data_IF_579614101102
#
_entry.id   IF_579614101102
#
_cell.length_a   1.000
_cell.length_b   1.000
_cell.length_c   1.000
_cell.angle_alpha   90.00
_cell.angle_beta   90.00
_cell.angle_gamma   90.00
#
_symmetry.space_group_name_H-M   'P 1'
#
loop_
_entity.id
_entity.type
_entity.pdbx_description
1 polymer ?
2 non-polymer ?
3 non-polymer ?
4 water ?
#
# COMPACT_ATOMS: atom_id res chain seq x y z
N UNK A 3 24.14 -2.99 -7.76
CA UNK A 3 22.79 -2.87 -7.22
C UNK A 3 22.44 -1.39 -7.01
N UNK A 4 21.46 -0.90 -7.78
CA UNK A 4 21.07 0.50 -7.67
C UNK A 4 20.33 0.74 -6.36
N UNK A 5 20.19 2.01 -6.00
CA UNK A 5 19.53 2.36 -4.77
C UNK A 5 18.05 1.98 -4.86
N UNK A 6 17.50 1.59 -3.72
CA UNK A 6 16.12 1.15 -3.66
C UNK A 6 15.18 2.29 -3.31
N UNK A 7 14.09 2.42 -4.07
CA UNK A 7 13.04 3.38 -3.75
C UNK A 7 11.77 2.66 -3.26
N UNK A 8 11.72 1.35 -3.48
CA UNK A 8 10.51 0.56 -3.25
C UNK A 8 10.10 0.43 -1.78
N UNK A 9 11.07 0.21 -0.90
CA UNK A 9 10.75 0.11 0.52
C UNK A 9 10.14 1.40 1.07
N UNK A 10 10.72 2.54 0.69
CA UNK A 10 10.20 3.80 1.16
C UNK A 10 8.81 4.09 0.58
N UNK A 11 8.60 3.74 -0.68
CA UNK A 11 7.28 3.96 -1.27
C UNK A 11 6.24 3.14 -0.52
N UNK A 12 6.59 1.89 -0.17
CA UNK A 12 5.68 1.01 0.51
C UNK A 12 5.32 1.51 1.90
N UNK A 13 6.31 1.98 2.64
CA UNK A 13 6.08 2.50 3.99
C UNK A 13 5.28 3.80 3.94
N UNK A 14 5.59 4.65 2.97
CA UNK A 14 4.84 5.90 2.81
C UNK A 14 3.36 5.61 2.54
N UNK A 15 3.11 4.74 1.56
CA UNK A 15 1.77 4.33 1.21
C UNK A 15 1.00 3.73 2.38
N UNK A 16 1.64 2.83 3.13
CA UNK A 16 0.95 2.20 4.26
C UNK A 16 0.68 3.22 5.36
N UNK A 17 1.63 4.13 5.61
CA UNK A 17 1.43 5.17 6.61
C UNK A 17 0.25 6.08 6.24
N UNK A 18 0.16 6.43 4.97
CA UNK A 18 -0.92 7.31 4.51
C UNK A 18 -2.29 6.64 4.64
N UNK A 19 -2.37 5.36 4.29
CA UNK A 19 -3.63 4.64 4.40
C UNK A 19 -4.05 4.50 5.86
N UNK A 20 -3.07 4.28 6.72
CA UNK A 20 -3.34 4.13 8.15
C UNK A 20 -3.91 5.41 8.75
N UNK A 21 -3.34 6.54 8.37
CA UNK A 21 -3.83 7.83 8.83
C UNK A 21 -5.26 8.05 8.33
N UNK A 22 -5.49 7.76 7.05
CA UNK A 22 -6.84 7.92 6.49
C UNK A 22 -7.87 7.01 7.20
N UNK A 23 -7.51 5.74 7.41
CA UNK A 23 -8.42 4.81 8.08
C UNK A 23 -8.78 5.28 9.47
N UNK A 24 -7.81 5.82 10.19
CA UNK A 24 -8.08 6.36 11.51
C UNK A 24 -9.03 7.56 11.42
N UNK A 25 -8.82 8.43 10.44
CA UNK A 25 -9.60 9.65 10.36
C UNK A 25 -11.00 9.46 9.73
N UNK A 26 -11.24 8.28 9.14
CA UNK A 26 -12.56 7.95 8.57
C UNK A 26 -13.26 6.82 9.35
N UNK A 27 -12.67 6.43 10.47
CA UNK A 27 -13.14 5.29 11.28
C UNK A 27 -14.63 5.31 11.62
N UNK A 28 -15.17 6.48 11.90
CA UNK A 28 -16.57 6.56 12.29
C UNK A 28 -17.52 6.75 11.11
N UNK A 29 -16.99 6.78 9.89
CA UNK A 29 -17.81 7.12 8.72
C UNK A 29 -17.98 5.96 7.73
N UNK A 30 -17.68 4.75 8.19
CA UNK A 30 -17.71 3.56 7.32
C UNK A 30 -16.85 3.68 6.07
N UNK A 31 -15.74 4.39 6.20
CA UNK A 31 -14.85 4.62 5.07
C UNK A 31 -13.44 4.15 5.38
N UNK A 32 -13.28 3.46 6.50
CA UNK A 32 -11.99 2.89 6.87
C UNK A 32 -11.81 1.55 6.18
N UNK A 33 -10.87 0.75 6.67
CA UNK A 33 -10.48 -0.50 6.03
C UNK A 33 -10.18 -0.31 4.54
N UNK A 34 -9.65 0.88 4.22
CA UNK A 34 -9.27 1.23 2.87
C UNK A 34 -10.42 1.51 1.92
N UNK A 35 -11.63 1.58 2.43
CA UNK A 35 -12.80 1.71 1.56
C UNK A 35 -12.84 3.06 0.84
N UNK A 36 -12.27 4.07 1.48
CA UNK A 36 -12.27 5.42 0.92
C UNK A 36 -11.67 5.47 -0.48
N UNK A 37 -10.69 4.62 -0.74
CA UNK A 37 -10.00 4.60 -2.02
C UNK A 37 -10.99 4.29 -3.16
N UNK A 38 -11.91 3.37 -2.89
CA UNK A 38 -12.91 2.94 -3.87
C UNK A 38 -13.97 4.01 -4.11
N UNK A 39 -14.46 4.62 -3.03
CA UNK A 39 -15.54 5.58 -3.14
C UNK A 39 -15.08 6.77 -3.97
N UNK A 40 -13.85 7.20 -3.73
CA UNK A 40 -13.23 8.28 -4.52
C UNK A 40 -13.28 8.04 -6.04
N UNK A 41 -12.82 6.86 -6.45
CA UNK A 41 -12.77 6.54 -7.88
C UNK A 41 -14.14 6.32 -8.47
N UNK A 42 -15.07 5.80 -7.68
CA UNK A 42 -16.43 5.59 -8.15
C UNK A 42 -17.15 6.94 -8.30
N UNK A 43 -16.90 7.87 -7.39
CA UNK A 43 -17.42 9.22 -7.56
C UNK A 43 -16.84 9.89 -8.78
N UNK A 44 -15.57 9.60 -9.08
CA UNK A 44 -14.86 10.31 -10.13
C UNK A 44 -15.08 9.67 -11.50
N UNK A 45 -15.64 8.47 -11.49
CA UNK A 45 -15.87 7.68 -12.70
C UNK A 45 -17.22 6.99 -12.57
N UNK A 46 -18.30 7.77 -12.60
CA UNK A 46 -19.61 7.21 -12.30
C UNK A 46 -20.03 6.22 -13.37
N UNK A 47 -20.44 5.03 -12.94
CA UNK A 47 -20.84 3.99 -13.88
C UNK A 47 -19.74 3.02 -14.27
N UNK A 48 -18.56 3.22 -13.69
CA UNK A 48 -17.42 2.34 -13.95
C UNK A 48 -17.74 0.88 -13.57
N UNK A 49 -17.21 -0.09 -14.32
CA UNK A 49 -17.41 -1.49 -13.91
C UNK A 49 -16.24 -1.94 -13.04
N UNK A 50 -16.45 -2.98 -12.24
CA UNK A 50 -15.43 -3.37 -11.27
C UNK A 50 -14.09 -3.71 -11.93
N UNK A 51 -14.14 -4.37 -13.09
CA UNK A 51 -12.90 -4.75 -13.78
C UNK A 51 -12.03 -3.53 -14.12
N UNK A 52 -12.68 -2.44 -14.51
CA UNK A 52 -11.96 -1.21 -14.84
C UNK A 52 -11.46 -0.49 -13.59
N UNK A 53 -12.25 -0.54 -12.51
CA UNK A 53 -11.84 0.04 -11.24
C UNK A 53 -10.61 -0.69 -10.68
N UNK A 54 -10.58 -2.01 -10.86
CA UNK A 54 -9.45 -2.80 -10.41
C UNK A 54 -8.18 -2.40 -11.16
N UNK A 55 -8.30 -2.13 -12.45
CA UNK A 55 -7.14 -1.75 -13.25
C UNK A 55 -6.61 -0.34 -12.91
N UNK A 56 -7.50 0.56 -12.51
CA UNK A 56 -7.09 1.88 -12.07
C UNK A 56 -6.32 1.78 -10.74
N UNK A 57 -6.81 0.94 -9.85
CA UNK A 57 -6.26 0.83 -8.50
C UNK A 57 -5.04 -0.10 -8.43
N UNK A 58 -4.93 -1.00 -9.39
CA UNK A 58 -3.88 -2.02 -9.42
C UNK A 58 -3.96 -2.94 -8.21
N UNK A 59 -5.17 -3.34 -7.87
CA UNK A 59 -5.44 -4.18 -6.71
C UNK A 59 -5.97 -5.52 -7.24
N UNK A 60 -6.13 -6.52 -6.38
CA UNK A 60 -6.68 -7.79 -6.84
C UNK A 60 -8.22 -7.81 -6.78
N UNK A 61 -8.82 -8.68 -7.57
CA UNK A 61 -10.26 -8.85 -7.66
C UNK A 61 -10.95 -9.12 -6.32
N UNK A 62 -10.37 -10.01 -5.53
CA UNK A 62 -11.00 -10.44 -4.27
C UNK A 62 -11.09 -9.29 -3.29
N UNK A 63 -10.01 -8.53 -3.16
CA UNK A 63 -9.97 -7.38 -2.28
C UNK A 63 -10.98 -6.32 -2.68
N UNK A 64 -11.02 -6.02 -3.96
CA UNK A 64 -11.92 -4.98 -4.49
C UNK A 64 -13.36 -5.40 -4.31
N UNK A 65 -13.62 -6.68 -4.56
CA UNK A 65 -14.96 -7.24 -4.41
C UNK A 65 -15.47 -7.03 -2.98
N UNK A 66 -14.63 -7.39 -2.00
CA UNK A 66 -14.98 -7.24 -0.60
C UNK A 66 -15.29 -5.78 -0.23
N UNK A 67 -14.46 -4.86 -0.71
CA UNK A 67 -14.63 -3.45 -0.40
C UNK A 67 -15.91 -2.88 -1.01
N UNK A 68 -16.16 -3.22 -2.26
CA UNK A 68 -17.34 -2.75 -2.96
C UNK A 68 -18.63 -3.29 -2.33
N UNK A 69 -18.60 -4.56 -1.93
CA UNK A 69 -19.75 -5.15 -1.24
C UNK A 69 -20.01 -4.42 0.08
N UNK A 70 -18.95 -4.05 0.77
CA UNK A 70 -19.16 -3.38 2.06
C UNK A 70 -19.64 -1.95 1.90
N UNK A 71 -19.13 -1.26 0.88
CA UNK A 71 -19.66 0.06 0.54
C UNK A 71 -21.13 0.03 0.13
N UNK A 72 -21.53 -1.03 -0.57
CA UNK A 72 -22.93 -1.20 -0.95
C UNK A 72 -23.80 -1.50 0.26
N UNK A 73 -23.25 -2.26 1.20
CA UNK A 73 -23.95 -2.59 2.44
C UNK A 73 -24.20 -1.33 3.25
N UNK A 74 -23.23 -0.42 3.25
CA UNK A 74 -23.33 0.79 4.08
C UNK A 74 -23.96 1.99 3.36
N UNK A 75 -24.57 1.74 2.21
CA UNK A 75 -25.29 2.75 1.48
C UNK A 75 -24.44 3.87 0.88
N UNK A 76 -23.21 3.57 0.50
CA UNK A 76 -22.32 4.58 -0.06
C UNK A 76 -22.16 4.45 -1.58
N UNK A 77 -22.40 3.27 -2.10
CA UNK A 77 -22.41 3.05 -3.55
C UNK A 77 -23.55 2.13 -3.89
N UNK A 78 -23.93 2.10 -5.17
CA UNK A 78 -25.01 1.23 -5.59
C UNK A 78 -24.65 0.64 -6.95
N UNK A 79 -25.05 -0.62 -7.17
CA UNK A 79 -24.78 -1.32 -8.43
C UNK A 79 -26.02 -1.25 -9.30
N UNK A 80 -25.85 -0.81 -10.54
CA UNK A 80 -26.98 -0.72 -11.45
C UNK A 80 -26.80 -1.71 -12.59
N UNK A 81 -27.92 -2.15 -13.17
CA UNK A 81 -27.89 -3.13 -14.24
C UNK A 81 -27.19 -2.54 -15.46
N UNK A 82 -26.51 -3.40 -16.20
CA UNK A 82 -25.68 -3.00 -17.32
C UNK A 82 -26.25 -3.61 -18.58
N UNK A 83 -26.92 -2.79 -19.40
CA UNK A 83 -27.59 -3.28 -20.60
C UNK A 83 -26.66 -3.89 -21.65
N UNK A 84 -25.37 -3.65 -21.50
CA UNK A 84 -24.39 -4.08 -22.48
C UNK A 84 -23.68 -5.38 -22.09
N UNK A 85 -23.72 -5.68 -20.79
CA UNK A 85 -23.17 -6.91 -20.25
C UNK A 85 -23.75 -7.09 -18.86
N UNK A 86 -24.83 -7.85 -18.75
CA UNK A 86 -25.54 -7.91 -17.47
C UNK A 86 -24.69 -8.53 -16.37
N UNK A 87 -23.70 -9.33 -16.76
CA UNK A 87 -22.76 -9.91 -15.79
C UNK A 87 -21.83 -8.88 -15.12
N UNK A 88 -21.67 -7.68 -15.68
CA UNK A 88 -20.83 -6.66 -15.03
C UNK A 88 -21.60 -5.39 -14.68
N UNK A 89 -22.04 -5.28 -13.43
CA UNK A 89 -22.88 -4.13 -13.05
C UNK A 89 -22.13 -2.79 -12.99
N UNK A 90 -22.88 -1.70 -13.17
CA UNK A 90 -22.30 -0.36 -13.16
C UNK A 90 -22.25 0.17 -11.73
N UNK A 91 -21.12 0.78 -11.36
CA UNK A 91 -20.93 1.25 -9.98
C UNK A 91 -21.15 2.76 -9.94
N UNK A 92 -22.09 3.19 -9.10
CA UNK A 92 -22.38 4.61 -8.88
C UNK A 92 -22.30 4.94 -7.41
N UNK A 93 -21.95 6.20 -7.08
CA UNK A 93 -22.07 6.60 -5.69
C UNK A 93 -23.54 6.85 -5.34
N UNK A 94 -23.93 6.61 -4.09
CA UNK A 94 -25.23 7.06 -3.63
C UNK A 94 -25.17 8.56 -3.33
N UNK A 95 -26.31 9.17 -3.03
CA UNK A 95 -26.32 10.57 -2.58
C UNK A 95 -25.42 10.74 -1.36
N UNK A 96 -25.52 9.81 -0.42
CA UNK A 96 -24.68 9.87 0.78
C UNK A 96 -23.21 9.78 0.42
N UNK A 97 -22.84 8.83 -0.44
CA UNK A 97 -21.48 8.71 -0.92
C UNK A 97 -20.95 10.00 -1.54
N UNK A 98 -21.77 10.63 -2.36
CA UNK A 98 -21.41 11.89 -2.98
C UNK A 98 -21.21 13.02 -1.96
N UNK A 99 -22.00 13.02 -0.89
CA UNK A 99 -21.87 14.09 0.10
C UNK A 99 -20.62 13.93 0.96
N UNK A 100 -20.08 12.72 1.01
CA UNK A 100 -18.88 12.47 1.81
C UNK A 100 -17.61 12.57 0.99
N UNK A 101 -17.75 12.46 -0.32
CA UNK A 101 -16.59 12.56 -1.23
C UNK A 101 -15.64 13.76 -0.96
N UNK A 102 -16.20 14.97 -0.79
CA UNK A 102 -15.29 16.12 -0.58
C UNK A 102 -14.44 16.03 0.70
N UNK A 103 -14.95 15.33 1.71
CA UNK A 103 -14.19 15.13 2.95
C UNK A 103 -12.96 14.25 2.70
N UNK A 104 -13.13 13.21 1.89
CA UNK A 104 -12.02 12.31 1.59
C UNK A 104 -10.95 13.07 0.83
N UNK A 105 -11.38 13.86 -0.14
CA UNK A 105 -10.43 14.69 -0.91
C UNK A 105 -9.69 15.67 -0.01
N UNK A 106 -10.41 16.36 0.87
CA UNK A 106 -9.76 17.33 1.77
C UNK A 106 -8.74 16.67 2.69
N UNK A 107 -9.09 15.52 3.22
CA UNK A 107 -8.19 14.79 4.11
C UNK A 107 -6.95 14.32 3.35
N UNK A 108 -7.15 13.81 2.14
CA UNK A 108 -6.05 13.38 1.28
C UNK A 108 -5.16 14.56 0.92
N UNK A 109 -5.78 15.69 0.57
CA UNK A 109 -5.03 16.90 0.22
C UNK A 109 -4.18 17.36 1.39
N UNK A 110 -4.72 17.23 2.60
CA UNK A 110 -3.96 17.69 3.75
C UNK A 110 -2.72 16.81 3.96
N UNK A 111 -2.91 15.49 3.89
CA UNK A 111 -1.78 14.60 4.08
C UNK A 111 -0.74 14.81 2.97
N UNK A 112 -1.21 15.12 1.77
CA UNK A 112 -0.29 15.42 0.66
C UNK A 112 0.57 16.65 0.98
N UNK A 113 -0.06 17.69 1.52
CA UNK A 113 0.67 18.89 1.94
C UNK A 113 1.72 18.59 3.01
N UNK A 114 1.37 17.77 3.98
CA UNK A 114 2.32 17.34 5.02
C UNK A 114 3.49 16.57 4.39
N UNK A 115 3.17 15.69 3.46
CA UNK A 115 4.17 14.89 2.79
C UNK A 115 5.20 15.77 2.11
N UNK A 116 4.74 16.91 1.61
CA UNK A 116 5.58 17.80 0.84
C UNK A 116 6.18 18.96 1.64
N UNK A 117 6.06 18.92 2.96
CA UNK A 117 6.60 19.96 3.82
C UNK A 117 8.12 20.05 3.71
N UNK A 118 8.65 21.25 3.93
CA UNK A 118 10.08 21.45 3.90
C UNK A 118 10.67 21.41 2.51
N UNK A 119 9.87 20.99 1.52
CA UNK A 119 10.34 20.97 0.14
C UNK A 119 10.33 22.37 -0.43
N UNK A 120 11.40 22.69 -1.16
CA UNK A 120 11.41 23.83 -2.07
C UNK A 120 10.42 23.52 -3.20
N UNK A 121 9.87 24.55 -3.82
CA UNK A 121 8.97 24.38 -4.96
C UNK A 121 9.61 23.54 -6.05
N UNK A 122 10.85 23.87 -6.39
CA UNK A 122 11.61 23.14 -7.41
C UNK A 122 11.68 21.65 -7.08
N UNK A 123 11.94 21.36 -5.81
CA UNK A 123 12.05 19.98 -5.33
C UNK A 123 10.73 19.20 -5.50
N UNK A 124 9.61 19.91 -5.56
CA UNK A 124 8.30 19.28 -5.69
C UNK A 124 7.98 18.88 -7.13
N UNK A 125 8.42 19.71 -8.07
CA UNK A 125 8.20 19.47 -9.47
C UNK A 125 8.96 18.24 -9.99
N UNK A 126 10.18 18.06 -9.48
CA UNK A 126 11.00 16.94 -9.92
C UNK A 126 10.36 15.63 -9.45
N UNK A 127 9.84 15.66 -8.23
CA UNK A 127 9.31 14.47 -7.58
C UNK A 127 8.04 13.99 -8.28
N UNK A 128 7.14 14.92 -8.56
CA UNK A 128 5.90 14.60 -9.27
C UNK A 128 6.15 13.89 -10.60
N UNK A 129 7.09 14.40 -11.38
CA UNK A 129 7.35 13.80 -12.68
C UNK A 129 7.98 12.42 -12.53
N UNK A 130 8.92 12.32 -11.60
CA UNK A 130 9.60 11.05 -11.34
C UNK A 130 8.61 9.95 -10.95
N UNK A 131 7.68 10.28 -10.06
CA UNK A 131 6.68 9.30 -9.61
C UNK A 131 5.73 8.88 -10.73
N UNK A 132 5.41 9.80 -11.63
CA UNK A 132 4.60 9.45 -12.78
C UNK A 132 5.37 8.44 -13.65
N UNK A 133 6.65 8.71 -13.86
CA UNK A 133 7.52 7.81 -14.60
C UNK A 133 7.53 6.42 -13.96
N UNK A 134 7.67 6.37 -12.64
CA UNK A 134 7.70 5.11 -11.91
C UNK A 134 6.37 4.36 -12.06
N UNK A 135 5.27 5.09 -11.89
CA UNK A 135 3.94 4.49 -12.02
C UNK A 135 3.75 3.83 -13.38
N UNK A 136 4.14 4.53 -14.45
CA UNK A 136 4.02 3.98 -15.80
C UNK A 136 4.88 2.73 -15.99
N UNK A 137 6.13 2.78 -15.51
CA UNK A 137 7.01 1.63 -15.59
C UNK A 137 6.42 0.39 -14.90
N UNK A 138 5.92 0.57 -13.69
CA UNK A 138 5.39 -0.57 -12.93
C UNK A 138 4.04 -1.05 -13.47
N UNK A 139 3.25 -0.12 -14.00
CA UNK A 139 1.93 -0.44 -14.55
C UNK A 139 1.99 -1.53 -15.63
N UNK A 140 2.98 -1.42 -16.50
CA UNK A 140 3.15 -2.39 -17.58
C UNK A 140 3.42 -3.80 -17.05
N UNK A 141 4.31 -3.89 -16.07
CA UNK A 141 4.62 -5.19 -15.47
C UNK A 141 3.43 -5.80 -14.74
N UNK A 142 2.67 -4.95 -14.05
CA UNK A 142 1.46 -5.42 -13.39
C UNK A 142 0.52 -6.08 -14.41
N UNK A 143 0.29 -5.41 -15.52
CA UNK A 143 -0.55 -5.93 -16.59
C UNK A 143 -0.01 -7.26 -17.13
N UNK A 144 1.27 -7.24 -17.47
CA UNK A 144 1.95 -8.41 -18.00
C UNK A 144 1.71 -9.62 -17.10
N UNK A 145 1.91 -9.42 -15.82
CA UNK A 145 1.84 -10.49 -14.83
C UNK A 145 0.39 -10.91 -14.48
N UNK A 146 -0.53 -9.95 -14.46
CA UNK A 146 -1.93 -10.23 -14.18
C UNK A 146 -2.55 -11.18 -15.22
N UNK A 147 -2.07 -11.09 -16.45
CA UNK A 147 -2.55 -11.93 -17.54
C UNK A 147 -2.02 -13.36 -17.46
N UNK A 148 -1.04 -13.60 -16.60
CA UNK A 148 -0.48 -14.92 -16.44
C UNK A 148 0.90 -15.09 -17.06
N UNK A 149 1.46 -14.03 -17.64
CA UNK A 149 2.81 -14.07 -18.18
C UNK A 149 3.87 -14.03 -17.07
N UNK A 150 5.03 -14.63 -17.35
CA UNK A 150 6.07 -14.82 -16.35
C UNK A 150 7.26 -13.87 -16.55
N UNK A 151 7.61 -13.15 -15.49
CA UNK A 151 8.79 -12.30 -15.52
C UNK A 151 10.05 -13.15 -15.49
N UNK A 152 11.15 -12.61 -16.00
CA UNK A 152 12.48 -13.18 -15.97
C UNK A 152 13.34 -12.49 -14.91
N UNK A 153 13.36 -13.06 -13.70
CA UNK A 153 14.14 -12.50 -12.61
C UNK A 153 14.90 -13.59 -11.86
N UNK B 4 -1.89 22.79 -5.22
CA UNK B 4 -0.64 22.05 -5.04
C UNK B 4 -0.66 20.67 -5.68
N UNK B 5 0.42 20.35 -6.38
CA UNK B 5 0.57 19.06 -7.04
C UNK B 5 0.50 17.89 -6.05
N UNK B 6 -0.13 16.81 -6.48
CA UNK B 6 -0.34 15.63 -5.64
C UNK B 6 0.65 14.51 -5.93
N UNK B 7 1.26 13.98 -4.89
CA UNK B 7 2.05 12.76 -4.98
C UNK B 7 1.38 11.53 -4.37
N UNK B 8 0.40 11.78 -3.51
CA UNK B 8 -0.16 10.73 -2.68
C UNK B 8 -0.89 9.65 -3.48
N UNK B 9 -1.60 10.05 -4.52
CA UNK B 9 -2.29 9.04 -5.34
C UNK B 9 -1.32 8.17 -6.10
N UNK B 10 -0.29 8.77 -6.66
CA UNK B 10 0.70 7.98 -7.43
C UNK B 10 1.46 7.04 -6.51
N UNK B 11 1.82 7.52 -5.32
CA UNK B 11 2.47 6.65 -4.35
C UNK B 11 1.59 5.44 -4.00
N UNK B 12 0.30 5.68 -3.77
CA UNK B 12 -0.62 4.60 -3.45
C UNK B 12 -0.74 3.56 -4.55
N UNK B 13 -0.77 4.03 -5.79
CA UNK B 13 -0.92 3.12 -6.94
C UNK B 13 0.34 2.30 -7.14
N UNK B 14 1.50 2.96 -7.09
CA UNK B 14 2.76 2.26 -7.21
C UNK B 14 2.87 1.16 -6.14
N UNK B 15 2.56 1.51 -4.91
CA UNK B 15 2.66 0.54 -3.81
C UNK B 15 1.72 -0.64 -3.96
N UNK B 16 0.48 -0.37 -4.38
CA UNK B 16 -0.48 -1.44 -4.61
C UNK B 16 -0.04 -2.32 -5.77
N UNK B 17 0.47 -1.71 -6.83
CA UNK B 17 0.92 -2.47 -8.00
C UNK B 17 2.09 -3.39 -7.64
N UNK B 18 3.03 -2.88 -6.86
CA UNK B 18 4.18 -3.68 -6.43
C UNK B 18 3.76 -4.87 -5.56
N UNK B 19 2.85 -4.62 -4.61
CA UNK B 19 2.38 -5.71 -3.77
C UNK B 19 1.59 -6.76 -4.58
N UNK B 20 0.75 -6.32 -5.53
CA UNK B 20 0.03 -7.24 -6.40
C UNK B 20 0.97 -8.16 -7.16
N UNK B 21 2.03 -7.57 -7.72
CA UNK B 21 3.01 -8.34 -8.48
C UNK B 21 3.71 -9.36 -7.58
N UNK B 22 4.13 -8.91 -6.39
CA UNK B 22 4.84 -9.81 -5.48
C UNK B 22 3.93 -10.96 -5.09
N UNK B 23 2.67 -10.64 -4.79
CA UNK B 23 1.70 -11.66 -4.39
C UNK B 23 1.51 -12.73 -5.46
N UNK B 24 1.46 -12.30 -6.71
CA UNK B 24 1.38 -13.25 -7.81
C UNK B 24 2.64 -14.11 -7.91
N UNK B 25 3.80 -13.48 -7.74
CA UNK B 25 5.07 -14.21 -7.86
C UNK B 25 5.44 -15.11 -6.67
N UNK B 26 4.72 -14.96 -5.55
CA UNK B 26 4.98 -15.76 -4.35
C UNK B 26 3.79 -16.66 -4.03
N UNK B 27 2.85 -16.73 -4.96
CA UNK B 27 1.56 -17.38 -4.73
C UNK B 27 1.69 -18.84 -4.30
N UNK B 28 2.69 -19.55 -4.80
CA UNK B 28 2.83 -20.96 -4.50
C UNK B 28 3.67 -21.24 -3.28
N UNK B 29 4.21 -20.19 -2.68
CA UNK B 29 5.21 -20.35 -1.63
C UNK B 29 4.74 -19.88 -0.25
N UNK B 30 3.42 -19.75 -0.08
CA UNK B 30 2.83 -19.26 1.17
C UNK B 30 3.33 -17.89 1.60
N UNK B 31 3.65 -17.04 0.63
CA UNK B 31 4.19 -15.72 0.93
C UNK B 31 3.36 -14.62 0.29
N UNK B 32 2.20 -15.00 -0.24
CA UNK B 32 1.28 -14.02 -0.83
C UNK B 32 0.40 -13.40 0.25
N UNK B 33 -0.65 -12.69 -0.18
CA UNK B 33 -1.50 -11.93 0.72
C UNK B 33 -0.66 -10.96 1.55
N UNK B 34 0.41 -10.44 0.95
CA UNK B 34 1.28 -9.49 1.61
C UNK B 34 2.18 -10.03 2.71
N UNK B 35 2.24 -11.34 2.89
CA UNK B 35 3.02 -11.90 3.99
C UNK B 35 4.52 -11.69 3.83
N UNK B 36 4.99 -11.57 2.59
CA UNK B 36 6.42 -11.41 2.32
C UNK B 36 7.05 -10.21 3.03
N UNK B 37 6.27 -9.14 3.22
CA UNK B 37 6.77 -7.95 3.88
C UNK B 37 7.16 -8.24 5.32
N UNK B 38 6.39 -9.09 5.98
CA UNK B 38 6.63 -9.41 7.38
C UNK B 38 7.85 -10.30 7.52
N UNK B 39 7.97 -11.29 6.65
CA UNK B 39 9.09 -12.23 6.75
C UNK B 39 10.40 -11.49 6.54
N UNK B 40 10.41 -10.57 5.58
CA UNK B 40 11.61 -9.79 5.30
C UNK B 40 12.11 -9.03 6.54
N UNK B 41 11.22 -8.29 7.19
CA UNK B 41 11.58 -7.52 8.38
C UNK B 41 12.03 -8.44 9.52
N UNK B 42 11.34 -9.56 9.67
CA UNK B 42 11.63 -10.49 10.77
C UNK B 42 12.99 -11.17 10.58
N UNK B 43 13.33 -11.51 9.34
CA UNK B 43 14.67 -12.01 9.04
C UNK B 43 15.75 -10.98 9.33
N UNK B 44 15.45 -9.72 9.03
CA UNK B 44 16.42 -8.63 9.20
C UNK B 44 16.52 -8.14 10.65
N UNK B 45 15.49 -8.42 11.43
CA UNK B 45 15.44 -7.98 12.83
C UNK B 45 15.04 -9.16 13.70
N UNK B 46 15.90 -10.17 13.77
CA UNK B 46 15.54 -11.40 14.46
C UNK B 46 15.26 -11.15 15.93
N UNK B 47 14.14 -11.64 16.44
CA UNK B 47 13.78 -11.41 17.84
C UNK B 47 12.91 -10.19 18.08
N UNK B 48 12.57 -9.47 17.02
CA UNK B 48 11.74 -8.27 17.13
C UNK B 48 10.37 -8.61 17.71
N UNK B 49 9.81 -7.74 18.53
CA UNK B 49 8.45 -7.98 18.98
C UNK B 49 7.45 -7.38 18.00
N UNK B 50 6.21 -7.85 18.06
CA UNK B 50 5.21 -7.45 17.08
C UNK B 50 4.91 -5.93 17.08
N UNK B 51 4.85 -5.30 18.24
CA UNK B 51 4.50 -3.88 18.27
C UNK B 51 5.60 -3.02 17.61
N UNK B 52 6.85 -3.47 17.69
CA UNK B 52 7.95 -2.76 17.04
C UNK B 52 7.91 -2.96 15.54
N UNK B 53 7.56 -4.18 15.13
CA UNK B 53 7.39 -4.51 13.71
C UNK B 53 6.29 -3.66 13.09
N UNK B 54 5.18 -3.54 13.80
CA UNK B 54 4.06 -2.74 13.35
C UNK B 54 4.47 -1.28 13.17
N UNK B 55 5.31 -0.77 14.06
CA UNK B 55 5.78 0.60 13.94
C UNK B 55 6.75 0.78 12.79
N UNK B 56 7.54 -0.26 12.49
CA UNK B 56 8.42 -0.22 11.33
C UNK B 56 7.61 -0.17 10.04
N UNK B 57 6.55 -0.97 9.98
CA UNK B 57 5.77 -1.12 8.76
C UNK B 57 4.67 -0.08 8.56
N UNK B 58 4.30 0.60 9.66
CA UNK B 58 3.21 1.59 9.68
C UNK B 58 1.89 0.98 9.22
N UNK B 59 1.63 -0.22 9.71
CA UNK B 59 0.41 -0.93 9.39
C UNK B 59 -0.42 -1.03 10.66
N UNK B 60 -1.67 -1.47 10.54
CA UNK B 60 -2.53 -1.64 11.71
C UNK B 60 -2.29 -2.98 12.41
N UNK B 61 -2.57 -3.02 13.70
CA UNK B 61 -2.32 -4.20 14.52
C UNK B 61 -3.04 -5.47 14.04
N UNK B 62 -4.32 -5.34 13.66
CA UNK B 62 -5.10 -6.51 13.26
C UNK B 62 -4.60 -7.11 11.96
N UNK B 63 -4.25 -6.25 10.99
CA UNK B 63 -3.66 -6.74 9.75
C UNK B 63 -2.34 -7.47 10.04
N UNK B 64 -1.48 -6.88 10.87
CA UNK B 64 -0.21 -7.51 11.20
C UNK B 64 -0.42 -8.84 11.92
N UNK B 65 -1.33 -8.87 12.87
CA UNK B 65 -1.63 -10.10 13.60
C UNK B 65 -2.05 -11.24 12.66
N UNK B 66 -2.94 -10.94 11.71
CA UNK B 66 -3.40 -11.94 10.76
C UNK B 66 -2.23 -12.54 9.96
N UNK B 67 -1.37 -11.65 9.45
CA UNK B 67 -0.26 -12.08 8.64
C UNK B 67 0.77 -12.90 9.43
N UNK B 68 1.05 -12.45 10.65
CA UNK B 68 2.01 -13.12 11.51
C UNK B 68 1.59 -14.55 11.87
N UNK B 69 0.33 -14.71 12.26
CA UNK B 69 -0.16 -16.04 12.62
C UNK B 69 -0.19 -16.98 11.42
N UNK B 70 -0.42 -16.42 10.23
CA UNK B 70 -0.40 -17.25 9.03
C UNK B 70 1.00 -17.71 8.65
N UNK B 71 1.98 -16.82 8.79
CA UNK B 71 3.39 -17.17 8.61
C UNK B 71 3.82 -18.24 9.61
N UNK B 72 3.28 -18.14 10.82
CA UNK B 72 3.55 -19.11 11.87
C UNK B 72 2.92 -20.46 11.49
N UNK B 73 1.68 -20.41 11.03
CA UNK B 73 0.96 -21.61 10.62
C UNK B 73 1.72 -22.34 9.51
N UNK B 74 2.31 -21.58 8.60
CA UNK B 74 3.00 -22.18 7.46
C UNK B 74 4.48 -22.49 7.71
N UNK B 75 4.91 -22.36 8.96
CA UNK B 75 6.26 -22.72 9.34
C UNK B 75 7.36 -21.82 8.79
N UNK B 76 7.06 -20.54 8.60
CA UNK B 76 8.05 -19.57 8.11
C UNK B 76 8.61 -18.67 9.23
N UNK B 77 7.83 -18.51 10.30
CA UNK B 77 8.33 -17.80 11.47
C UNK B 77 7.93 -18.56 12.70
N UNK B 78 8.57 -18.26 13.82
CA UNK B 78 8.23 -18.92 15.07
C UNK B 78 8.26 -17.85 16.17
N UNK B 79 7.34 -17.95 17.12
CA UNK B 79 7.34 -17.05 18.27
C UNK B 79 8.06 -17.68 19.45
N UNK B 80 8.98 -16.92 20.04
CA UNK B 80 9.76 -17.42 21.16
C UNK B 80 9.45 -16.63 22.42
N UNK B 81 9.69 -17.27 23.57
CA UNK B 81 9.42 -16.66 24.87
C UNK B 81 10.22 -15.38 25.06
N UNK B 82 9.55 -14.36 25.57
CA UNK B 82 10.20 -13.11 25.93
C UNK B 82 10.27 -13.02 27.46
N UNK B 83 11.44 -13.24 28.02
CA UNK B 83 11.59 -13.34 29.48
C UNK B 83 11.30 -12.00 30.16
N UNK B 84 11.37 -10.92 29.39
CA UNK B 84 11.21 -9.57 29.93
C UNK B 84 9.77 -9.08 29.84
N UNK B 85 8.96 -9.75 29.03
CA UNK B 85 7.57 -9.36 28.86
C UNK B 85 6.82 -10.53 28.25
N UNK B 86 6.16 -11.33 29.09
CA UNK B 86 5.50 -12.55 28.59
C UNK B 86 4.49 -12.29 27.48
N UNK B 87 3.80 -11.16 27.55
CA UNK B 87 2.77 -10.82 26.56
C UNK B 87 3.31 -10.61 25.15
N UNK B 88 4.55 -10.13 25.07
CA UNK B 88 5.15 -9.78 23.78
C UNK B 88 6.24 -10.75 23.31
N UNK B 89 5.83 -11.85 22.70
CA UNK B 89 6.76 -12.86 22.20
C UNK B 89 7.73 -12.35 21.13
N UNK B 90 8.92 -12.96 21.09
CA UNK B 90 9.97 -12.58 20.16
C UNK B 90 9.72 -13.27 18.83
N UNK B 91 9.82 -12.54 17.72
CA UNK B 91 9.58 -13.15 16.40
C UNK B 91 10.89 -13.48 15.70
N UNK B 92 11.03 -14.74 15.28
CA UNK B 92 12.22 -15.21 14.58
C UNK B 92 11.81 -15.89 13.27
N UNK B 93 12.69 -15.89 12.27
CA UNK B 93 12.33 -16.70 11.12
C UNK B 93 12.66 -18.16 11.45
N UNK B 94 12.00 -19.12 10.81
CA UNK B 94 12.44 -20.51 10.91
C UNK B 94 13.57 -20.71 9.91
N UNK B 95 14.17 -21.89 9.87
CA UNK B 95 15.17 -22.20 8.85
C UNK B 95 14.55 -22.02 7.48
N UNK B 96 13.34 -22.53 7.31
CA UNK B 96 12.67 -22.43 6.01
C UNK B 96 12.48 -20.96 5.60
N UNK B 97 12.10 -20.13 6.56
CA UNK B 97 11.89 -18.70 6.32
C UNK B 97 13.16 -18.01 5.87
N UNK B 98 14.27 -18.32 6.53
CA UNK B 98 15.57 -17.77 6.14
C UNK B 98 16.00 -18.22 4.75
N UNK B 99 15.66 -19.45 4.37
CA UNK B 99 16.06 -19.95 3.05
C UNK B 99 15.27 -19.29 1.93
N UNK B 100 14.08 -18.79 2.25
CA UNK B 100 13.26 -18.11 1.26
C UNK B 100 13.52 -16.61 1.18
N UNK B 101 14.02 -16.04 2.27
CA UNK B 101 14.34 -14.60 2.33
C UNK B 101 15.08 -14.05 1.10
N UNK B 102 16.13 -14.76 0.61
CA UNK B 102 16.84 -14.16 -0.53
C UNK B 102 15.99 -14.09 -1.79
N UNK B 103 15.00 -14.96 -1.89
CA UNK B 103 14.10 -14.92 -3.03
C UNK B 103 13.25 -13.65 -2.99
N UNK B 104 12.78 -13.28 -1.80
CA UNK B 104 11.97 -12.08 -1.69
C UNK B 104 12.78 -10.84 -2.05
N UNK B 105 14.03 -10.79 -1.58
CA UNK B 105 14.92 -9.66 -1.87
C UNK B 105 15.18 -9.54 -3.35
N UNK B 106 15.44 -10.67 -4.01
CA UNK B 106 15.68 -10.69 -5.45
C UNK B 106 14.48 -10.22 -6.23
N UNK B 107 13.30 -10.68 -5.83
CA UNK B 107 12.09 -10.24 -6.51
C UNK B 107 11.89 -8.72 -6.37
N UNK B 108 12.17 -8.20 -5.17
CA UNK B 108 12.04 -6.76 -4.90
C UNK B 108 13.04 -5.96 -5.72
N UNK B 109 14.29 -6.45 -5.76
CA UNK B 109 15.33 -5.81 -6.54
C UNK B 109 14.94 -5.75 -8.02
N UNK B 110 14.34 -6.83 -8.53
CA UNK B 110 13.94 -6.83 -9.93
C UNK B 110 12.84 -5.78 -10.20
N UNK B 111 11.83 -5.73 -9.35
CA UNK B 111 10.78 -4.72 -9.47
C UNK B 111 11.36 -3.31 -9.35
N UNK B 112 12.33 -3.13 -8.46
CA UNK B 112 12.97 -1.84 -8.25
C UNK B 112 13.70 -1.37 -9.51
N UNK B 113 14.36 -2.32 -10.18
CA UNK B 113 15.01 -2.02 -11.44
C UNK B 113 13.99 -1.64 -12.51
N UNK B 114 12.84 -2.32 -12.52
CA UNK B 114 11.80 -2.01 -13.48
C UNK B 114 11.25 -0.61 -13.24
N UNK B 115 10.99 -0.31 -11.98
CA UNK B 115 10.46 0.99 -11.57
C UNK B 115 11.35 2.14 -12.01
N UNK B 116 12.65 1.88 -12.08
CA UNK B 116 13.62 2.94 -12.35
C UNK B 116 14.12 2.95 -13.79
N UNK B 117 13.52 2.12 -14.63
CA UNK B 117 13.88 2.08 -16.05
C UNK B 117 13.77 3.46 -16.69
N UNK B 118 14.88 3.92 -17.26
CA UNK B 118 14.90 5.21 -17.95
C UNK B 118 15.39 6.37 -17.09
N UNK B 119 15.76 6.08 -15.84
CA UNK B 119 16.33 7.11 -14.97
C UNK B 119 17.84 7.15 -15.12
N UNK B 120 18.41 8.36 -15.16
CA UNK B 120 19.85 8.52 -15.06
C UNK B 120 20.19 8.33 -13.59
N UNK B 121 21.46 8.13 -13.27
CA UNK B 121 21.86 7.94 -11.89
C UNK B 121 21.57 9.20 -11.08
N UNK B 122 21.64 10.35 -11.75
CA UNK B 122 21.38 11.62 -11.12
C UNK B 122 19.93 11.72 -10.66
N UNK B 123 19.02 11.24 -11.52
CA UNK B 123 17.59 11.26 -11.21
C UNK B 123 17.27 10.33 -10.04
N UNK B 124 17.94 9.17 -9.99
CA UNK B 124 17.72 8.19 -8.92
C UNK B 124 18.08 8.72 -7.54
N UNK B 125 19.20 9.43 -7.45
CA UNK B 125 19.69 9.91 -6.17
C UNK B 125 18.84 11.00 -5.51
N UNK B 126 18.19 11.83 -6.31
CA UNK B 126 17.32 12.84 -5.72
C UNK B 126 15.97 12.25 -5.38
N UNK B 127 15.54 11.27 -6.17
CA UNK B 127 14.30 10.55 -5.88
C UNK B 127 14.38 9.84 -4.53
N UNK B 128 15.49 9.16 -4.27
CA UNK B 128 15.67 8.46 -2.99
C UNK B 128 15.74 9.40 -1.79
N UNK B 129 16.46 10.51 -1.93
CA UNK B 129 16.52 11.43 -0.80
C UNK B 129 15.18 12.16 -0.60
N UNK B 130 14.47 12.42 -1.68
CA UNK B 130 13.17 13.07 -1.54
C UNK B 130 12.19 12.14 -0.85
N UNK B 131 12.22 10.86 -1.23
CA UNK B 131 11.33 9.90 -0.61
C UNK B 131 11.65 9.74 0.87
N UNK B 132 12.94 9.81 1.22
CA UNK B 132 13.33 9.73 2.62
C UNK B 132 12.73 10.90 3.39
N UNK B 133 12.75 12.09 2.76
CA UNK B 133 12.15 13.30 3.33
C UNK B 133 10.63 13.16 3.45
N UNK B 134 10.00 12.62 2.41
CA UNK B 134 8.56 12.40 2.47
C UNK B 134 8.22 11.46 3.61
N UNK B 135 8.96 10.36 3.71
CA UNK B 135 8.73 9.36 4.74
C UNK B 135 8.73 9.99 6.13
N UNK B 136 9.65 10.92 6.35
CA UNK B 136 9.83 11.52 7.66
C UNK B 136 8.69 12.47 8.00
N UNK B 137 8.19 13.17 6.99
CA UNK B 137 7.12 14.16 7.20
C UNK B 137 5.84 13.50 7.69
N UNK B 138 5.63 12.22 7.08
CA UNK B 138 4.36 11.58 7.38
C UNK B 138 4.43 10.67 8.60
N UNK B 139 5.63 10.19 8.92
CA UNK B 139 5.84 9.34 10.09
C UNK B 139 5.39 10.03 11.37
N UNK B 140 5.71 11.31 11.51
CA UNK B 140 5.31 12.11 12.66
C UNK B 140 3.79 12.18 12.80
N UNK B 141 3.11 12.53 11.70
CA UNK B 141 1.65 12.57 11.72
C UNK B 141 1.08 11.17 11.96
N UNK B 142 1.72 10.14 11.42
CA UNK B 142 1.26 8.76 11.66
C UNK B 142 1.30 8.47 13.15
N UNK B 143 2.41 8.82 13.78
CA UNK B 143 2.59 8.53 15.20
C UNK B 143 1.62 9.33 16.06
N UNK B 144 1.47 10.60 15.73
CA UNK B 144 0.50 11.50 16.38
C UNK B 144 -0.90 10.92 16.36
N UNK B 145 -1.33 10.52 15.18
CA UNK B 145 -2.67 10.04 14.98
C UNK B 145 -2.85 8.63 15.58
N UNK B 146 -1.81 7.81 15.51
CA UNK B 146 -1.86 6.48 16.13
C UNK B 146 -2.03 6.54 17.64
N UNK B 147 -1.44 7.56 18.27
CA UNK B 147 -1.56 7.74 19.71
C UNK B 147 -2.94 8.28 20.09
N UNK B 148 -3.78 8.49 19.08
CA UNK B 148 -5.15 8.92 19.31
C UNK B 148 -5.37 10.42 19.34
N UNK B 149 -4.33 11.18 19.03
CA UNK B 149 -4.48 12.64 18.93
C UNK B 149 -5.16 13.01 17.62
N UNK B 150 -5.81 14.16 17.59
CA UNK B 150 -6.58 14.59 16.42
C UNK B 150 -5.91 15.74 15.68
N UNK B 151 -5.85 15.59 14.35
CA UNK B 151 -5.24 16.58 13.50
C UNK B 151 -6.22 17.67 13.17
N UNK B 152 -5.69 18.86 12.95
CA UNK B 152 -6.44 19.97 12.38
C UNK B 152 -6.27 19.90 10.87
N UNK B 153 -7.36 19.62 10.16
CA UNK B 153 -7.37 19.61 8.69
C UNK B 153 -8.77 20.03 8.22
X LIG C 1 -7.26 -12.24 -7.84
X LIG C 1 -8.27 -11.95 -6.81
X LIG C 1 -6.09 -12.82 -7.18
X LIG C 1 -7.81 -13.18 -8.81
X LIG C 1 -6.89 -11.00 -8.52
X LIG D 1 -18.67 -3.13 8.75
X LIG D 1 -18.85 -2.70 10.16
X LIG D 1 -18.28 -4.55 8.70
X LIG D 1 -19.94 -2.93 8.02
X LIG D 1 -17.62 -2.30 8.12
X LIG E 1 -4.79 7.46 -12.19
X LIG E 1 -5.51 8.19 -11.15
X LIG E 1 -3.87 6.50 -11.56
X LIG E 1 -5.76 6.75 -13.04
X LIG E 1 -4.04 8.41 -13.01
X LIG F 1 -3.25 -20.16 3.56
X LIG F 1 -4.02 -19.62 4.70
X LIG F 1 -2.01 -20.80 4.05
X LIG F 1 -4.07 -21.16 2.84
X LIG F 1 -2.91 -19.05 2.63
X LIG G 1 -1.54 -11.12 18.28
X LIG G 1 -1.28 -12.26 19.08
X LIG G 1 -2.77 -10.39 18.79
X LIG G 1 -2.61 -9.00 18.63
X LIG G 1 -4.00 -10.84 18.00
X LIG G 1 -5.02 -9.89 18.12
X LIG H 1 10.69 -21.13 24.19
X LIG H 1 9.64 -21.15 25.21
X LIG H 1 11.98 -21.34 24.85
X LIG H 1 10.44 -22.21 23.23
X LIG H 1 10.70 -19.86 23.48
X LIG I 1 21.38 -17.36 12.74
X LIG I 1 21.59 -16.63 13.99
X LIG I 1 22.43 -18.36 12.61
X LIG I 1 20.07 -18.03 12.77
X LIG I 1 21.43 -16.43 11.62
X LIG J 1 21.87 -12.22 12.21
X LIG J 1 21.92 -12.54 13.65
X LIG J 1 22.98 -12.92 11.53
X LIG J 1 20.60 -12.69 11.63
X LIG J 1 21.95 -10.78 12.00
#
# INVERSE_FOLDING_TARGET
>A
SNAMKDILRDIGVIARALDSISNIEFKELNLAKGQFIYLVRICENQGIIQEKLVDILKIDRTTASRAIKNLEKNGLIIKKQNKNNKKNKLLFPTEKGQQLYPLIIRENEYSNAVALKGFTEAEINMLTDALKKVKENIADDWLYVKKGNKRSY
>B
SNAMKDILRDIGVIARALDSISNIEFKELNLAKGQFIYLVRICENQGIIQEKLVDILKIDRTTASRAIKNLEKNGLIIKKQNKNNKKNKLLFPTEKGQQLYPLIIRENEYSNAVALKGFTEAEINMLTDALKKVKENIADDWLYVKKGNKRSY
>C hetero
1 SO4 S O1 O2 O3 O4
>D hetero
1 SO4 S O1 O2 O3 O4
>E hetero
1 SO4 S O1 O2 O3 O4
>F hetero
1 SO4 S O1 O2 O3 O4
>G hetero
1 GOL C1 O1 C2 O2 C3 O3
>H hetero
1 SO4 S O1 O2 O3 O4
>I hetero
1 SO4 S O1 O2 O3 O4
>J hetero
1 SO4 S O1 O2 O3 O4
#
